data_IF_533224906790
#
_entry.id   IF_533224906790
#
_cell.length_a   1.000
_cell.length_b   1.000
_cell.length_c   1.000
_cell.angle_alpha   90.00
_cell.angle_beta   90.00
_cell.angle_gamma   90.00
#
_symmetry.space_group_name_H-M   'P 1'
#
loop_
_entity.id
_entity.type
_entity.pdbx_description
1 polymer ?
#
# COMPACT_ATOMS: atom_id res chain seq x y z
N UNK A 1 -1.93 10.80 42.88
CA UNK A 1 -1.14 9.91 41.80
C UNK A 1 -2.10 10.29 40.37
N UNK A 2 -1.30 10.88 39.44
CA UNK A 2 -1.75 11.40 38.08
C UNK A 2 -1.56 10.55 36.81
N UNK A 3 -2.15 10.88 36.18
CA UNK A 3 -1.98 9.95 34.52
C UNK A 3 -0.30 10.10 33.65
N UNK A 4 0.26 10.91 34.33
CA UNK A 4 2.15 10.77 33.87
C UNK A 4 2.95 10.31 34.71
N UNK A 5 2.66 10.01 36.10
CA UNK A 5 2.91 8.54 36.37
C UNK A 5 2.38 7.48 36.38
N UNK A 6 0.98 7.20 35.85
CA UNK A 6 0.83 5.97 35.07
C UNK A 6 1.60 5.66 33.81
N UNK A 7 2.47 6.66 33.28
CA UNK A 7 3.00 6.24 32.08
C UNK A 7 2.19 7.09 31.15
N UNK A 8 1.32 8.01 31.12
CA UNK A 8 0.26 8.55 29.95
C UNK A 8 1.05 10.09 29.91
N UNK A 9 1.47 10.78 28.95
CA UNK A 9 2.34 12.06 29.27
C UNK A 9 1.11 12.77 28.41
N UNK A 10 0.28 13.76 28.26
CA UNK A 10 -1.31 14.28 27.80
C UNK A 10 -0.57 15.83 27.10
N UNK A 11 0.45 16.11 27.84
CA UNK A 11 1.20 17.58 27.26
C UNK A 11 2.24 17.28 25.90
N UNK A 12 2.68 15.83 25.95
CA UNK A 12 3.08 15.13 24.70
C UNK A 12 1.99 15.00 23.56
N UNK A 13 1.13 14.29 23.92
CA UNK A 13 -0.10 14.12 23.08
C UNK A 13 -0.65 15.42 22.29
N UNK A 14 -0.68 16.69 23.35
CA UNK A 14 -1.11 17.88 22.77
C UNK A 14 -0.23 18.13 21.85
N UNK A 15 1.23 18.31 21.73
CA UNK A 15 2.60 18.43 21.16
C UNK A 15 2.46 18.00 19.50
N UNK A 16 2.23 16.94 20.15
CA UNK A 16 2.14 15.79 18.88
C UNK A 16 1.16 16.37 17.94
N UNK A 17 -0.02 16.48 17.94
CA UNK A 17 -1.49 17.33 17.47
C UNK A 17 -0.75 18.27 16.93
N UNK A 18 -0.45 19.66 17.32
CA UNK A 18 -0.02 20.72 16.96
C UNK A 18 1.23 20.58 16.18
N UNK A 19 2.01 19.20 15.90
CA UNK A 19 3.20 19.32 14.99
C UNK A 19 3.19 18.72 13.80
N UNK A 20 1.64 17.98 14.03
CA UNK A 20 0.67 17.51 12.67
C UNK A 20 0.34 18.45 11.55
N UNK A 21 -0.03 19.01 12.56
CA UNK A 21 -1.03 20.14 11.52
C UNK A 21 -1.07 20.54 10.59
N UNK A 22 0.57 20.82 10.16
CA UNK A 22 1.24 21.58 8.64
C UNK A 22 1.21 20.36 8.17
N UNK A 23 1.63 18.99 8.49
CA UNK A 23 1.24 17.73 7.52
C UNK A 23 -0.16 17.72 6.55
N UNK A 24 -1.00 17.25 7.70
CA UNK A 24 -2.43 17.34 7.41
C UNK A 24 -3.24 18.60 6.73
N UNK A 25 -2.86 19.98 6.61
CA UNK A 25 -3.12 20.86 5.98
C UNK A 25 -3.02 20.84 4.38
N UNK A 26 -2.23 19.70 4.23
CA UNK A 26 -1.86 19.62 2.67
C UNK A 26 -2.62 18.61 1.96
N UNK A 27 -3.37 18.19 2.57
CA UNK A 27 -4.36 17.12 2.14
C UNK A 27 -5.64 17.65 2.22
N UNK A 28 -6.23 18.50 2.65
CA UNK A 28 -7.31 18.70 2.97
C UNK A 28 -8.50 19.19 1.59
N UNK A 29 -9.31 17.93 1.81
CA UNK A 29 -10.41 17.99 0.43
C UNK A 29 -11.53 18.85 0.47
N UNK A 30 -12.29 19.47 -0.39
CA UNK A 30 -13.53 20.18 -0.15
C UNK A 30 -14.43 19.68 0.55
N UNK A 31 -14.39 18.12 0.35
CA UNK A 31 -15.93 17.13 0.88
C UNK A 31 -15.68 17.66 2.18
N UNK A 32 -14.57 17.30 2.58
CA UNK A 32 -14.23 17.20 4.44
C UNK A 32 -15.15 18.45 5.32
N UNK A 33 -15.54 18.26 6.15
CA UNK A 33 -16.82 19.00 6.96
C UNK A 33 -16.04 18.87 8.10
N UNK A 34 -15.76 20.07 8.38
CA UNK A 34 -14.90 20.66 10.01
C UNK A 34 -13.16 20.14 9.95
N UNK A 35 -12.58 20.31 11.22
CA UNK A 35 -11.19 20.59 11.43
C UNK A 35 -10.37 19.22 12.19
N UNK A 36 -9.49 18.67 12.18
CA UNK A 36 -9.07 17.88 13.35
C UNK A 36 -9.57 18.40 14.86
N UNK A 37 -9.34 17.53 15.35
CA UNK A 37 -9.37 17.41 17.01
C UNK A 37 -11.15 17.32 17.28
N UNK A 38 -12.25 16.85 16.32
CA UNK A 38 -13.37 16.52 16.92
C UNK A 38 -13.63 15.13 17.34
N UNK A 39 -14.39 14.41 17.49
CA UNK A 39 -15.13 13.22 18.13
C UNK A 39 -14.98 12.40 16.59
N UNK A 40 -15.10 12.67 15.89
CA UNK A 40 -15.56 12.19 14.17
C UNK A 40 -15.02 13.18 13.45
N UNK A 41 -14.34 12.84 12.11
CA UNK A 41 -14.10 12.89 10.61
C UNK A 41 -15.84 12.69 10.18
N UNK A 42 -16.23 14.04 9.20
CA UNK A 42 -17.25 14.25 8.29
C UNK A 42 -16.62 14.27 6.66
N UNK A 43 -17.40 13.93 5.34
CA UNK A 43 -16.80 13.30 4.81
C UNK A 43 -18.70 14.00 4.11
N UNK A 44 -18.09 14.91 2.94
CA UNK A 44 -19.60 15.42 2.32
C UNK A 44 -19.81 14.36 0.88
N UNK A 45 -21.27 13.60 0.69
CA UNK A 45 -20.99 12.90 -0.35
C UNK A 45 -21.59 13.38 -1.75
N UNK A 46 -21.64 14.84 -1.32
CA UNK A 46 -22.61 15.56 -2.30
C UNK A 46 -21.80 15.67 -3.93
N UNK A 47 -20.29 15.18 -4.25
CA UNK A 47 -19.62 15.57 -5.22
C UNK A 47 -20.47 13.83 -5.96
N UNK A 48 -20.77 12.66 -5.46
CA UNK A 48 -21.24 11.65 -5.80
C UNK A 48 -22.31 11.81 -5.92
N UNK A 49 -23.18 12.44 -6.08
CA UNK A 49 -24.81 12.52 -5.68
C UNK A 49 -25.46 11.99 -7.34
N UNK A 50 -24.35 12.09 -8.20
CA UNK A 50 -24.60 11.80 -9.72
C UNK A 50 -24.56 10.29 -9.71
N UNK A 51 -24.12 9.61 -8.99
CA UNK A 51 -23.86 8.22 -9.38
C UNK A 51 -25.19 7.48 -9.29
N UNK A 52 -25.20 6.60 -9.86
CA UNK A 52 -26.71 5.71 -9.80
C UNK A 52 -26.95 4.71 -8.55
N UNK A 53 -25.97 4.19 -8.19
CA UNK A 53 -25.69 2.99 -6.90
C UNK A 53 -24.35 3.33 -6.09
N UNK A 54 -24.46 4.42 -5.22
CA UNK A 54 -23.16 4.44 -5.01
C UNK A 54 -22.78 3.83 -3.81
N UNK A 55 -21.68 3.16 -3.86
CA UNK A 55 -21.66 1.87 -2.99
C UNK A 55 -20.29 2.44 -2.29
N UNK A 56 -19.58 1.79 -0.81
CA UNK A 56 -18.55 2.30 -0.12
C UNK A 56 -17.62 0.88 -0.23
N UNK A 57 -16.41 1.05 -0.14
CA UNK A 57 -15.94 0.01 -0.64
C UNK A 57 -14.53 0.47 0.50
N UNK A 58 -14.36 0.03 1.82
CA UNK A 58 -13.04 0.18 2.74
C UNK A 58 -12.31 -1.12 2.95
N UNK A 59 -10.64 -0.38 3.14
CA UNK A 59 -9.97 -1.49 3.46
C UNK A 59 -9.39 -1.03 4.89
N UNK A 60 -8.59 -1.91 5.40
CA UNK A 60 -8.07 -1.84 6.78
C UNK A 60 -6.68 -2.62 6.86
N UNK A 61 -5.74 -2.15 6.95
CA UNK A 61 -4.56 -3.13 6.91
C UNK A 61 -3.07 -2.12 8.12
N UNK A 62 -2.02 -2.52 8.43
CA UNK A 62 -0.91 -2.03 9.21
C UNK A 62 0.59 -2.50 8.04
N UNK A 63 1.39 -1.76 8.48
CA UNK A 63 2.77 -2.05 7.92
C UNK A 63 3.35 -3.60 8.24
N UNK A 64 2.61 -3.99 8.92
CA UNK A 64 3.26 -5.54 9.30
C UNK A 64 4.51 -5.04 10.33
N UNK A 65 5.48 -6.19 10.28
CA UNK A 65 6.54 -6.34 10.60
C UNK A 65 7.67 -5.47 10.37
N UNK A 66 7.30 -5.05 9.56
CA UNK A 66 8.36 -3.73 8.53
C UNK A 66 8.98 -2.29 9.27
N UNK A 67 7.71 -1.95 10.19
CA UNK A 67 8.01 -0.81 11.13
C UNK A 67 9.02 -1.44 12.28
N UNK A 68 9.52 -2.61 12.61
CA UNK A 68 10.92 -2.41 13.35
C UNK A 68 11.92 -2.15 12.56
N UNK A 69 12.03 -2.22 11.76
CA UNK A 69 13.30 -1.98 10.69
C UNK A 69 12.90 -0.18 11.31
N UNK A 70 11.75 0.66 10.39
CA UNK A 70 11.80 2.29 10.77
C UNK A 70 12.56 2.59 12.22
N UNK A 71 11.91 1.57 13.00
CA UNK A 71 12.51 1.45 14.47
C UNK A 71 14.26 1.66 14.75
N UNK A 72 14.52 0.52 14.29
CA UNK A 72 16.08 0.42 14.13
C UNK A 72 16.73 1.34 13.61
N UNK A 73 16.29 1.50 12.17
CA UNK A 73 16.81 2.66 11.65
C UNK A 73 16.30 4.32 11.85
N UNK A 74 16.01 4.29 13.06
CA UNK A 74 15.71 5.77 13.73
C UNK A 74 14.96 7.04 12.14
N UNK A 75 14.15 5.89 11.62
CA UNK A 75 13.53 6.60 10.33
C UNK A 75 12.02 6.40 10.05
N UNK A 76 11.28 7.42 10.34
CA UNK A 76 10.17 6.94 10.43
C UNK A 76 9.55 7.84 9.50
N UNK A 77 9.44 8.60 9.18
CA UNK A 77 8.97 9.39 7.47
C UNK A 77 8.37 8.85 6.64
N UNK A 78 8.62 7.43 6.10
CA UNK A 78 8.18 6.68 5.09
C UNK A 78 7.42 5.73 5.58
N UNK A 79 7.20 5.03 6.72
CA UNK A 79 6.55 3.68 6.98
C UNK A 79 4.72 4.48 7.41
N UNK A 80 4.74 5.70 7.13
CA UNK A 80 3.18 6.07 7.19
C UNK A 80 2.75 5.95 6.08
N UNK A 81 3.63 5.95 4.27
CA UNK A 81 3.14 5.71 3.20
C UNK A 81 2.62 4.16 3.20
N UNK A 82 3.62 3.79 3.78
CA UNK A 82 2.74 2.10 3.71
C UNK A 82 1.62 1.68 4.01
N UNK A 83 1.73 2.62 5.41
CA UNK A 83 0.01 2.38 6.29
C UNK A 83 -0.94 2.61 4.59
N UNK A 84 -0.98 3.89 4.62
CA UNK A 84 -1.82 4.03 3.33
C UNK A 84 -1.98 3.58 1.92
N UNK A 85 -0.87 2.99 1.64
CA UNK A 85 -0.78 2.82 0.50
C UNK A 85 -1.78 0.94 0.50
N UNK A 86 -1.34 0.68 1.72
CA UNK A 86 -1.57 -1.30 1.72
C UNK A 86 -3.24 -1.06 1.38
N UNK A 87 -3.89 0.25 2.36
CA UNK A 87 -5.26 0.45 2.66
C UNK A 87 -6.21 0.55 1.28
N UNK A 88 -5.49 1.94 0.44
CA UNK A 88 -6.00 2.69 -0.90
C UNK A 88 -5.74 2.35 -2.09
N UNK A 89 -4.41 1.09 -2.15
CA UNK A 89 -4.46 0.28 -3.18
C UNK A 89 -5.21 -0.84 -3.38
N UNK A 90 -5.89 -1.71 -2.11
CA UNK A 90 -7.12 -2.29 -1.93
C UNK A 90 -8.47 -1.58 -2.42
N UNK A 91 -8.67 -0.78 -2.53
CA UNK A 91 -9.47 0.18 -2.49
C UNK A 91 -9.26 0.40 -4.24
N UNK A 92 -8.34 1.07 -4.17
CA UNK A 92 -8.35 1.10 -6.10
C UNK A 92 -8.34 -0.67 -6.86
N UNK A 93 -7.84 -1.40 -6.28
CA UNK A 93 -8.25 -2.64 -7.16
C UNK A 93 -9.61 -3.02 -7.43
N UNK A 94 -10.20 -2.81 -6.34
CA UNK A 94 -11.91 -2.64 -6.55
C UNK A 94 -12.39 -1.58 -7.59
N UNK A 95 -11.87 -1.04 -7.96
CA UNK A 95 -11.80 0.42 -8.88
C UNK A 95 -13.02 1.10 -7.96
N UNK A 96 -12.81 1.69 -6.99
CA UNK A 96 -13.17 2.54 -6.20
C UNK A 96 -12.46 3.59 -6.13
N UNK A 97 -12.74 4.83 -5.64
CA UNK A 97 -11.66 6.10 -5.63
C UNK A 97 -11.95 6.43 -4.21
N UNK A 98 -10.55 6.23 -3.78
CA UNK A 98 -10.04 6.85 -2.17
C UNK A 98 -10.89 7.92 -1.83
N UNK A 99 -11.24 8.29 -0.62
CA UNK A 99 -12.07 9.53 -0.14
C UNK A 99 -11.50 9.95 1.09
N UNK A 100 -10.94 9.26 1.83
CA UNK A 100 -10.60 9.50 3.22
C UNK A 100 -9.87 8.41 3.84
N UNK A 101 -8.77 8.83 4.66
CA UNK A 101 -8.07 7.86 5.87
C UNK A 101 -8.33 8.51 7.39
N UNK A 102 -8.15 7.20 8.26
CA UNK A 102 -7.40 7.13 9.30
C UNK A 102 -6.53 6.35 9.87
N UNK A 103 -5.61 7.00 10.70
CA UNK A 103 -4.76 6.02 11.47
C UNK A 103 -5.32 5.82 12.86
N UNK A 104 -4.14 4.42 13.33
CA UNK A 104 -3.96 4.37 14.39
C UNK A 104 -2.73 4.02 14.85
N UNK A 105 -2.08 4.30 16.06
CA UNK A 105 -0.50 5.02 16.26
C UNK A 105 -0.91 4.22 17.67
N UNK A 106 -0.34 2.77 18.01
CA UNK A 106 -0.23 3.06 19.25
C UNK A 106 1.15 2.74 19.75
N UNK A 107 1.31 3.05 20.87
CA UNK A 107 2.76 3.42 20.86
C UNK A 107 2.89 3.15 22.94
N UNK A 108 4.22 2.36 22.96
CA UNK A 108 4.83 2.63 24.46
C UNK A 108 5.17 3.28 25.01
N UNK A 109 5.24 5.08 24.24
CA UNK A 109 5.41 5.77 24.96
C UNK A 109 5.30 7.12 23.75
N UNK A 110 4.85 8.17 23.94
CA UNK A 110 4.46 9.15 23.01
C UNK A 110 5.91 10.03 22.90
N UNK A 111 6.37 10.13 21.75
CA UNK A 111 7.14 10.64 21.48
C UNK A 111 7.36 12.08 20.31
N UNK A 112 6.68 13.35 20.65
CA UNK A 112 5.86 14.15 19.85
C UNK A 112 6.30 14.39 18.73
N UNK A 113 8.19 14.27 18.22
CA UNK A 113 8.67 14.62 17.15
C UNK A 113 8.21 13.55 16.24
N UNK A 114 8.46 11.53 16.84
CA UNK A 114 8.55 10.89 16.24
C UNK A 114 7.62 10.73 15.48
N UNK A 115 5.99 10.86 16.52
CA UNK A 115 4.74 11.03 16.10
C UNK A 115 4.30 11.44 14.64
N UNK A 116 4.69 12.88 14.77
CA UNK A 116 4.73 13.35 14.05
C UNK A 116 5.41 13.06 12.78
N UNK A 117 6.31 12.69 12.81
CA UNK A 117 7.20 12.44 11.66
C UNK A 117 6.71 11.13 10.99
N UNK A 118 5.97 9.61 11.82
CA UNK A 118 5.07 8.58 11.20
C UNK A 118 3.61 9.82 10.51
N UNK A 119 2.99 10.29 11.29
CA UNK A 119 1.94 11.59 10.47
C UNK A 119 2.09 11.79 9.27
N UNK A 120 3.77 12.23 9.21
CA UNK A 120 4.05 12.86 7.86
C UNK A 120 4.12 12.25 6.48
N UNK A 121 4.35 10.85 6.92
CA UNK A 121 4.70 10.14 6.21
C UNK A 121 2.61 9.53 5.56
N UNK A 122 2.13 9.48 6.60
CA UNK A 122 0.72 8.81 6.49
C UNK A 122 -0.02 10.36 5.64
N UNK A 123 0.27 11.67 5.86
CA UNK A 123 0.10 12.67 5.00
C UNK A 123 0.24 12.80 3.53
N UNK A 124 1.72 11.93 3.39
CA UNK A 124 2.31 11.64 2.05
C UNK A 124 1.34 10.76 1.23
N UNK A 125 1.05 10.04 2.20
CA UNK A 125 0.50 8.82 1.17
C UNK A 125 -1.10 9.42 1.00
N UNK A 126 -1.53 10.36 2.05
CA UNK A 126 -2.92 10.53 1.25
C UNK A 126 -2.89 11.43 0.24
N UNK A 127 -1.61 12.52 0.08
CA UNK A 127 -1.58 13.58 -1.27
C UNK A 127 -1.58 12.67 -2.42
N UNK A 128 -0.24 11.46 -2.52
CA UNK A 128 -0.29 10.59 -3.20
C UNK A 128 -1.67 9.57 -4.01
N UNK A 129 -2.19 9.27 -2.93
CA UNK A 129 -4.16 8.88 -2.67
C UNK A 129 -4.93 9.98 -3.31
N UNK A 130 -4.62 10.88 -3.33
CA UNK A 130 -6.41 11.96 -3.04
C UNK A 130 -6.95 11.50 -1.82
N UNK A 131 -6.86 11.01 -1.22
CA UNK A 131 -7.89 10.48 0.15
C UNK A 131 -7.21 11.97 0.91
N UNK A 132 -8.33 11.96 1.69
CA UNK A 132 -7.95 13.40 2.65
C UNK A 132 -7.31 12.06 4.09
N UNK A 133 -7.17 12.73 5.10
CA UNK A 133 -6.86 12.33 6.43
C UNK A 133 -7.69 13.53 7.29
N UNK A 134 -8.69 12.71 8.03
CA UNK A 134 -9.46 13.62 8.79
C UNK A 134 -10.21 12.97 9.74
N UNK A 135 -8.95 12.46 10.83
CA UNK A 135 -8.81 11.79 11.89
C UNK A 135 -8.17 10.61 11.82
N UNK A 136 -7.61 10.36 13.43
CA UNK A 136 -6.69 9.22 13.56
C UNK A 136 -6.81 9.16 14.97
N UNK A 137 -5.65 8.22 15.70
CA UNK A 137 -5.83 7.80 17.39
C UNK A 137 -4.30 7.87 17.62
N UNK A 138 -4.12 8.28 18.69
CA UNK A 138 -2.31 8.22 19.17
C UNK A 138 -2.62 7.79 20.49
N UNK A 139 -2.58 6.51 20.73
CA UNK A 139 -2.81 5.45 22.03
C UNK A 139 -1.01 4.94 22.54
N UNK A 140 -0.88 5.75 24.08
CA UNK A 140 -0.11 5.21 24.59
C UNK A 140 -0.30 3.89 26.03
N UNK A 141 0.62 3.04 25.51
CA UNK A 141 0.64 1.67 25.83
C UNK A 141 1.26 1.29 26.79
N UNK A 142 1.34 2.14 28.35
CA UNK A 142 2.20 1.64 29.39
C UNK A 142 2.11 0.45 29.80
N UNK A 143 3.70 -0.93 29.68
CA UNK A 143 3.69 -1.49 30.40
C UNK A 143 3.26 -2.50 29.79
N UNK A 144 2.53 -2.24 28.25
CA UNK A 144 1.76 -3.51 27.71
C UNK A 144 3.08 -3.70 26.14
N UNK A 145 3.64 -2.49 25.62
CA UNK A 145 4.41 -2.10 24.87
C UNK A 145 5.66 -1.20 25.22
N UNK A 146 6.98 -2.07 24.81
CA UNK A 146 8.04 -1.44 24.96
C UNK A 146 8.08 0.25 24.64
N UNK A 147 8.54 1.44 25.52
CA UNK A 147 8.35 3.02 25.13
C UNK A 147 9.01 3.04 23.57
N UNK A 148 10.16 2.80 23.25
CA UNK A 148 10.60 2.47 22.28
C UNK A 148 9.93 2.42 20.99
N UNK A 149 8.74 1.59 21.51
CA UNK A 149 7.90 0.84 19.99
C UNK A 149 6.58 1.39 19.97
N UNK A 150 6.39 1.29 18.51
CA UNK A 150 5.02 1.31 17.98
C UNK A 150 4.53 0.55 16.64
N UNK A 151 3.06 0.28 16.58
CA UNK A 151 2.71 -0.01 15.63
C UNK A 151 1.72 0.82 15.13
N UNK A 152 1.16 0.76 13.77
CA UNK A 152 0.70 1.65 12.66
C UNK A 152 -0.21 0.74 12.22
N UNK A 153 -1.70 1.03 12.14
CA UNK A 153 -2.44 0.38 10.93
C UNK A 153 -3.26 1.89 10.75
N UNK A 154 -4.23 1.47 9.70
CA UNK A 154 -5.17 2.34 8.76
C UNK A 154 -6.26 1.56 8.50
N UNK A 155 -7.01 3.12 8.23
CA UNK A 155 -8.52 2.82 7.51
C UNK A 155 -8.74 3.48 6.67
N UNK A 156 -8.90 3.18 5.53
CA UNK A 156 -9.65 3.92 4.19
C UNK A 156 -10.76 3.71 3.51
N UNK A 157 -11.75 4.68 3.08
CA UNK A 157 -13.10 4.41 2.76
C UNK A 157 -13.13 5.23 1.33
N UNK A 158 -13.81 4.57 0.71
CA UNK A 158 -13.68 4.99 -0.92
C UNK A 158 -14.86 4.40 -1.47
N UNK A 159 -15.34 5.30 -2.81
CA UNK A 159 -16.52 5.38 -3.62
C UNK A 159 -16.46 4.61 -4.83
N UNK A 160 -17.73 4.00 -5.02
CA UNK A 160 -17.54 3.68 -6.93
C UNK A 160 -19.51 3.31 -7.06
N UNK A 161 -19.12 3.65 -8.49
CA UNK A 161 -20.93 3.58 -8.80
C UNK A 161 -21.08 2.14 -8.91
N UNK A 162 -21.83 1.08 -8.21
CA UNK A 162 -21.84 -0.26 -8.33
C UNK A 162 -21.45 -0.84 -9.60
N UNK A 163 -22.16 -0.81 -10.87
CA UNK A 163 -21.72 -0.84 -11.73
C UNK A 163 -20.30 -1.04 -12.40
N UNK A 164 -19.67 -0.59 -11.97
CA UNK A 164 -18.04 -0.02 -12.10
C UNK A 164 -17.28 -0.75 -11.10
N UNK A 165 -17.85 -1.88 -10.33
CA UNK A 165 -16.76 -2.62 -9.30
C UNK A 165 -16.01 -3.42 -10.40
N UNK A 166 -14.97 -3.70 -10.00
CA UNK A 166 -14.32 -4.53 -10.38
C UNK A 166 -14.25 -5.95 -9.33
N UNK A 167 -15.07 -7.12 -10.21
CA UNK A 167 -15.54 -8.13 -9.64
C UNK A 167 -14.46 -9.45 -10.37
N UNK A 168 -14.11 -8.64 -11.36
CA UNK A 168 -13.97 -9.82 -12.64
C UNK A 168 -14.43 -10.82 -13.30
N UNK A 169 -15.76 -10.76 -13.02
CA UNK A 169 -16.53 -10.87 -13.97
C UNK A 169 -16.49 -10.70 -15.46
N UNK A 170 -16.16 -9.63 -15.98
CA UNK A 170 -15.68 -9.43 -17.29
C UNK A 170 -14.83 -9.90 -18.29
N UNK A 171 -13.94 -10.59 -16.97
CA UNK A 171 -12.89 -11.12 -17.46
C UNK A 171 -13.07 -12.23 -18.45
N UNK A 172 -11.98 -12.37 -19.63
CA UNK A 172 -12.11 -13.72 -20.66
C UNK A 172 -10.73 -13.86 -21.32
N UNK A 173 -10.58 -15.30 -21.38
CA UNK A 173 -9.61 -15.79 -22.39
C UNK A 173 -9.23 -14.89 -23.59
N UNK A 174 -7.83 -14.63 -23.26
CA UNK A 174 -7.82 -13.28 -24.41
C UNK A 174 -7.03 -12.24 -23.89
N UNK A 175 -7.54 -11.50 -22.94
CA UNK A 175 -7.22 -10.60 -21.71
C UNK A 175 -5.94 -10.47 -21.64
N UNK A 176 -5.32 -9.20 -21.83
CA UNK A 176 -3.68 -8.68 -21.84
C UNK A 176 -3.25 -8.78 -20.43
N UNK A 177 -2.67 -9.13 -19.78
CA UNK A 177 -1.97 -8.64 -18.04
C UNK A 177 -1.18 -7.58 -18.06
N UNK A 178 -1.35 -6.61 -17.46
CA UNK A 178 -0.34 -5.29 -17.63
C UNK A 178 -0.16 -5.24 -15.82
N UNK A 179 1.65 -5.55 -15.69
CA UNK A 179 1.92 -5.37 -14.05
C UNK A 179 2.21 -4.03 -14.11
N UNK A 180 2.45 -3.64 -13.08
CA UNK A 180 3.12 -2.31 -12.90
C UNK A 180 4.11 -2.37 -12.08
N UNK A 181 5.01 -1.71 -12.00
CA UNK A 181 6.56 -1.72 -11.15
C UNK A 181 6.19 -1.77 -9.61
N UNK A 182 6.59 -2.35 -8.55
CA UNK A 182 6.96 -2.27 -7.73
C UNK A 182 7.92 -1.14 -7.01
N UNK A 183 7.99 -0.86 -5.65
CA UNK A 183 9.45 0.10 -5.78
C UNK A 183 10.43 -0.32 -4.72
N UNK A 184 10.11 -2.11 -4.37
CA UNK A 184 11.24 -2.77 -3.50
C UNK A 184 9.89 -4.37 -2.85
N UNK A 185 10.30 -4.57 -1.78
CA UNK A 185 9.85 -5.33 -0.96
C UNK A 185 7.95 -4.86 -0.56
N UNK A 186 7.83 -3.88 -0.20
CA UNK A 186 6.31 -2.72 -0.16
C UNK A 186 6.56 -3.28 1.63
N UNK A 187 5.36 -3.67 1.49
CA UNK A 187 5.26 -4.07 3.09
C UNK A 187 4.85 -5.51 3.62
N UNK A 188 4.74 -6.36 2.53
CA UNK A 188 4.43 -7.23 3.01
C UNK A 188 6.13 -8.58 3.09
N UNK A 189 5.91 -9.72 3.33
CA UNK A 189 6.93 -10.96 4.19
C UNK A 189 8.13 -10.22 4.62
N UNK A 190 7.74 -8.90 5.54
CA UNK A 190 9.01 -8.85 6.40
C UNK A 190 9.18 -9.56 8.01
N UNK A 191 8.32 -10.32 7.86
CA UNK A 191 9.11 -11.43 9.13
C UNK A 191 9.61 -12.72 8.41
N UNK A 192 10.08 -12.44 7.37
CA UNK A 192 10.81 -13.60 6.31
C UNK A 192 12.78 -12.79 6.32
N UNK A 193 12.00 -11.28 5.54
CA UNK A 193 13.33 -10.85 5.55
C UNK A 193 14.02 -10.48 7.00
N UNK A 194 13.54 -10.40 8.45
CA UNK A 194 14.07 -10.21 9.65
C UNK A 194 14.45 -11.77 9.63
N UNK A 195 14.30 -12.42 9.57
CA UNK A 195 14.93 -14.11 9.55
C UNK A 195 16.51 -13.68 8.55
N UNK A 196 15.91 -13.48 7.36
CA UNK A 196 17.11 -14.09 6.34
C UNK A 196 18.39 -12.93 6.59
N UNK A 197 18.13 -11.39 7.04
CA UNK A 197 19.00 -10.60 7.44
C UNK A 197 18.98 -10.51 9.04
N UNK A 198 20.03 -9.88 9.41
CA UNK A 198 20.58 -9.32 10.70
C UNK A 198 19.38 -8.87 11.24
N UNK A 199 18.76 -8.24 12.09
CA UNK A 199 18.32 -7.25 12.32
C UNK A 199 18.74 -5.91 12.90
N UNK A 200 19.97 -5.42 12.53
CA UNK A 200 21.11 -4.42 13.75
C UNK A 200 21.13 -3.35 12.64
N UNK A 201 21.20 -2.00 12.79
CA UNK A 201 21.72 -0.48 12.98
C UNK A 201 23.23 -0.97 11.70
N UNK A 202 23.87 -1.85 12.19
CA UNK A 202 25.19 -1.92 11.46
C UNK A 202 25.10 -2.81 10.48
N UNK A 203 24.00 -3.88 10.52
CA UNK A 203 23.64 -4.38 8.79
C UNK A 203 22.80 -3.85 7.75
N UNK A 204 22.34 -3.08 8.28
CA UNK A 204 21.14 -2.12 7.89
C UNK A 204 21.56 -1.32 7.42
N UNK A 205 23.02 -0.37 7.59
CA UNK A 205 23.88 0.42 6.84
C UNK A 205 24.65 -0.32 6.23
N UNK A 206 24.82 -1.53 5.71
CA UNK A 206 25.49 -2.17 5.41
C UNK A 206 25.13 -1.35 3.69
N UNK A 207 26.05 -1.18 2.41
CA UNK A 207 26.09 -0.79 0.87
C UNK A 207 26.22 -1.87 0.66
N UNK A 208 25.47 -2.30 -0.83
CA UNK A 208 25.13 -3.22 -1.52
C UNK A 208 25.50 -2.94 -2.86
N UNK A 209 26.62 -2.93 -3.70
CA UNK A 209 26.63 -2.65 -4.91
C UNK A 209 25.70 -2.72 -5.81
N UNK A 210 25.27 -3.95 -5.65
CA UNK A 210 23.76 -4.71 -6.34
C UNK A 210 22.63 -3.53 -6.29
N UNK A 211 22.33 -3.26 -5.16
CA UNK A 211 21.07 -2.64 -4.55
C UNK A 211 21.47 -0.83 -5.24
N UNK A 212 22.72 -0.19 -5.16
CA UNK A 212 23.10 0.82 -5.14
C UNK A 212 23.01 1.80 -4.17
N UNK A 213 22.57 1.12 -2.80
CA UNK A 213 21.99 1.76 -1.42
C UNK A 213 22.55 1.13 -0.32
N UNK A 214 21.85 1.33 0.80
CA UNK A 214 21.64 0.49 1.93
C UNK A 214 20.86 -0.34 2.64
N UNK A 215 21.13 -1.71 2.51
CA UNK A 215 20.14 -2.40 2.86
C UNK A 215 18.79 -2.06 3.75
N UNK A 216 19.14 -1.14 4.46
CA UNK A 216 18.29 -0.32 5.20
C UNK A 216 17.15 0.34 4.46
N UNK A 217 18.06 1.08 3.35
CA UNK A 217 17.24 2.09 2.94
C UNK A 217 16.02 0.98 1.20
N UNK A 218 16.88 0.04 0.94
CA UNK A 218 16.14 -0.90 0.16
C UNK A 218 14.68 -1.34 0.59
N UNK A 219 15.11 -1.78 2.22
CA UNK A 219 14.29 -2.40 2.65
C UNK A 219 13.15 -1.33 3.02
N UNK A 220 13.18 -0.32 3.80
CA UNK A 220 12.15 1.32 3.88
C UNK A 220 12.00 1.66 2.58
N UNK A 221 12.21 1.21 1.73
CA UNK A 221 11.64 1.86 0.18
C UNK A 221 10.14 1.45 0.66
N UNK A 222 9.32 2.82 0.02
CA UNK A 222 7.81 2.64 0.78
C UNK A 222 6.95 2.24 -0.42
N UNK A 223 5.65 1.58 0.25
CA UNK A 223 4.95 0.76 -0.39
C UNK A 223 4.50 1.94 -2.23
N UNK A 224 4.27 1.73 -3.12
CA UNK A 224 3.93 2.50 -4.34
C UNK A 224 2.46 2.09 -4.01
N UNK A 225 1.60 3.48 -4.18
CA UNK A 225 0.57 4.01 -4.42
C UNK A 225 -0.13 3.80 -6.30
N UNK A 226 -0.91 2.99 -6.39
CA UNK A 226 -1.41 2.97 -7.59
C UNK A 226 -2.67 3.96 -7.80
N UNK A 227 -3.15 4.07 -7.11
CA UNK A 227 -4.38 4.94 -7.32
C UNK A 227 -4.35 5.74 -8.38
N UNK A 228 -3.52 6.99 -8.56
CA UNK A 228 -3.60 8.00 -9.31
C UNK A 228 -3.89 7.34 -11.14
N UNK A 229 -2.69 6.11 -10.99
CA UNK A 229 -2.22 5.75 -12.87
C UNK A 229 -4.09 4.59 -12.98
N UNK A 230 -4.28 3.95 -11.79
CA UNK A 230 -5.63 2.82 -12.01
C UNK A 230 -7.01 4.02 -12.76
N UNK A 231 -7.07 4.85 -11.69
CA UNK A 231 -8.33 6.52 -11.79
C UNK A 231 -7.84 6.80 -13.25
N UNK A 232 -6.48 7.19 -13.80
CA UNK A 232 -6.27 7.97 -14.86
C UNK A 232 -6.40 6.70 -16.27
N UNK A 233 -5.99 5.64 -15.86
CA UNK A 233 -6.96 4.48 -17.01
C UNK A 233 -7.95 4.49 -17.20
N UNK A 234 -8.76 4.48 -15.99
CA UNK A 234 -10.17 4.80 -16.27
C UNK A 234 -11.19 5.84 -16.78
N UNK A 235 -10.31 7.09 -16.46
CA UNK A 235 -10.61 8.36 -17.01
C UNK A 235 -10.23 8.38 -18.86
N UNK A 236 -9.11 8.13 -18.86
CA UNK A 236 -9.25 7.45 -20.29
C UNK A 236 -10.14 6.54 -20.99
N UNK A 237 -10.69 5.91 -20.24
CA UNK A 237 -12.09 5.61 -21.03
C UNK A 237 -11.87 3.87 -21.44
N UNK A 238 -10.30 3.33 -20.93
CA UNK A 238 -10.24 2.05 -20.73
C UNK A 238 -11.08 1.05 -19.69
N UNK A 239 -11.74 -0.48 -20.30
CA UNK A 239 -12.28 -0.66 -18.89
C UNK A 239 -10.97 -1.58 -18.63
N UNK A 240 -10.93 -1.86 -17.43
CA UNK A 240 -10.19 -3.23 -16.76
C UNK A 240 -11.19 -4.33 -16.04
N UNK A 241 -10.59 -5.07 -16.91
CA UNK A 241 -12.09 -6.35 -16.54
C UNK A 241 -11.10 -6.42 -15.38
N UNK A 242 -10.29 -7.01 -14.73
CA UNK A 242 -9.90 -7.58 -13.49
C UNK A 242 -9.06 -6.47 -12.71
N UNK A 243 -8.63 -6.35 -11.58
CA UNK A 243 -7.02 -5.90 -10.80
C UNK A 243 -6.98 -6.64 -10.00
N UNK A 244 -5.30 -6.89 -9.36
CA UNK A 244 -4.70 -7.59 -8.16
C UNK A 244 -3.52 -6.75 -7.46
N UNK A 245 -4.15 -6.32 -6.69
CA UNK A 245 -2.81 -6.20 -5.50
C UNK A 245 -1.61 -7.03 -5.36
N UNK A 246 -0.52 -6.97 -5.69
CA UNK A 246 0.48 -7.91 -4.80
C UNK A 246 0.86 -7.56 -3.49
N UNK A 247 0.40 -8.54 -2.78
CA UNK A 247 0.78 -8.35 -1.05
C UNK A 247 1.17 -9.80 -0.53
N UNK A 248 0.90 -9.77 0.63
CA UNK A 248 0.87 -11.16 1.46
C UNK A 248 0.63 -12.38 0.68
N UNK A 249 1.23 -13.72 0.66
CA UNK A 249 0.85 -14.61 -0.28
C UNK A 249 1.30 -14.22 -1.55
N UNK A 250 1.87 -13.69 -2.44
CA UNK A 250 2.30 -13.19 -3.63
C UNK A 250 1.82 -13.36 -4.77
N UNK A 251 1.68 -14.23 -5.92
CA UNK A 251 1.09 -14.00 -7.18
C UNK A 251 0.10 -15.26 -7.00
N UNK A 252 0.99 -16.17 -6.10
CA UNK A 252 -0.11 -17.44 -5.97
C UNK A 252 -1.26 -17.21 -5.21
N UNK A 253 -1.16 -16.36 -4.04
CA UNK A 253 -2.72 -16.11 -3.15
C UNK A 253 -3.33 -14.99 -3.75
N UNK A 254 -2.91 -14.11 -4.79
CA UNK A 254 -3.34 -12.80 -4.56
C UNK A 254 -4.41 -12.53 -6.59
N UNK A 255 -2.87 -13.01 -7.13
CA UNK A 255 -4.04 -13.38 -8.42
C UNK A 255 -4.88 -13.76 -8.93
N UNK A 256 -5.45 -15.15 -8.35
CA UNK A 256 -6.59 -15.42 -7.77
C UNK A 256 -7.56 -15.02 -7.76
N UNK A 257 -7.37 -14.18 -7.11
CA UNK A 257 -8.89 -13.17 -6.21
C UNK A 257 -9.14 -12.64 -7.38
N UNK A 258 -8.59 -12.01 -8.76
CA UNK A 258 -9.48 -11.26 -9.38
C UNK A 258 -9.79 -12.01 -11.03
N UNK A 259 -9.41 -13.45 -10.72
CA UNK A 259 -10.10 -14.43 -11.35
C UNK A 259 -11.67 -15.14 -11.36
N UNK A 260 -12.57 -15.16 -12.59
CA UNK A 260 -13.54 -15.68 -12.51
C UNK A 260 -13.43 -17.45 -12.46
N UNK A 261 -14.54 -18.22 -12.28
CA UNK A 261 -14.55 -19.66 -12.43
C UNK A 261 -14.01 -20.05 -14.47
N UNK A 262 -13.21 -21.21 -14.74
CA UNK A 262 -12.89 -21.15 -15.84
C UNK A 262 -11.34 -20.12 -16.41
N UNK A 263 -11.26 -19.48 -15.92
CA UNK A 263 -10.22 -18.47 -16.58
C UNK A 263 -8.85 -18.75 -15.23
N UNK A 264 -7.86 -18.92 -16.01
CA UNK A 264 -6.45 -18.93 -15.54
C UNK A 264 -5.87 -17.52 -15.37
N UNK A 265 -4.48 -16.98 -15.12
CA UNK A 265 -3.60 -15.91 -15.81
C UNK A 265 -2.21 -16.42 -15.51
N UNK A 266 -1.66 -16.40 -16.48
CA UNK A 266 0.09 -17.51 -17.29
C UNK A 266 0.53 -15.53 -17.28
N UNK A 267 1.36 -15.39 -16.49
CA UNK A 267 2.63 -14.68 -16.07
C UNK A 267 3.86 -15.35 -16.96
N UNK A 268 4.52 -14.61 -17.42
CA UNK A 268 5.97 -14.44 -18.16
C UNK A 268 7.04 -13.99 -17.14
N UNK A 269 7.73 -14.45 -16.22
CA UNK A 269 8.65 -13.77 -15.29
C UNK A 269 9.29 -13.12 -15.73
N UNK A 270 9.76 -13.29 -17.26
CA UNK A 270 11.30 -12.48 -17.87
C UNK A 270 10.57 -11.37 -18.23
N UNK A 271 9.09 -10.91 -18.70
CA UNK A 271 8.65 -10.16 -18.75
C UNK A 271 9.10 -8.62 -18.60
N UNK A 272 9.28 -8.19 -17.01
CA UNK A 272 9.58 -7.25 -16.52
C UNK A 272 11.06 -7.44 -15.71
N UNK A 273 11.82 -6.69 -15.39
CA UNK A 273 13.24 -6.55 -14.33
C UNK A 273 12.36 -7.35 -13.03
N UNK A 274 12.98 -7.73 -12.12
CA UNK A 274 13.08 -8.62 -10.81
C UNK A 274 13.96 -7.26 -10.23
N UNK A 275 13.72 -6.70 -8.71
CA UNK A 275 14.36 -5.60 -8.48
C UNK A 275 15.82 -6.71 -7.95
N UNK A 276 17.20 -5.92 -7.79
CA UNK A 276 17.70 -6.71 -7.04
C UNK A 276 17.99 -7.27 -5.28
N UNK A 277 16.90 -6.57 -4.80
CA UNK A 277 16.68 -7.02 -3.24
C UNK A 277 16.13 -8.59 -2.93
N UNK A 278 15.00 -8.68 -4.62
CA UNK A 278 14.72 -10.25 -4.68
C UNK A 278 15.78 -11.27 -4.56
N UNK A 279 16.77 -10.81 -5.25
CA UNK A 279 17.65 -12.05 -5.37
C UNK A 279 18.63 -11.96 -4.20
N UNK A 280 18.83 -10.48 -3.72
CA UNK A 280 19.58 -10.86 -2.49
C UNK A 280 19.06 -11.78 -1.44
N UNK A 281 17.45 -11.63 -1.55
CA UNK A 281 16.85 -12.35 -0.14
C UNK A 281 16.97 -13.25 -0.56
N UNK A 282 16.75 -13.94 -2.29
CA UNK A 282 16.37 -15.59 -2.32
C UNK A 282 17.97 -16.33 -1.99
N UNK A 283 19.14 -15.19 -2.33
CA UNK A 283 20.43 -15.98 -2.13
C UNK A 283 20.94 -16.26 -0.67
N UNK A 284 20.74 -14.82 -0.29
CA UNK A 284 20.86 -15.16 1.82
C UNK A 284 20.07 -15.91 2.13
N UNK A 285 18.60 -16.09 2.17
CA UNK A 285 17.89 -16.77 2.60
C UNK A 285 17.79 -18.46 2.36
N UNK A 286 18.65 -18.86 1.32
CA UNK A 286 18.45 -20.09 -0.08
C UNK A 286 17.08 -20.40 0.30
N UNK A 287 16.10 -19.08 -0.50
CA UNK A 287 14.77 -19.35 -0.71
C UNK A 287 14.54 -19.67 -2.17
N UNK A 288 13.85 -20.66 -2.21
CA UNK A 288 12.97 -21.53 -3.45
C UNK A 288 12.08 -20.45 -4.11
N UNK A 289 12.68 -20.30 -5.52
CA UNK A 289 12.21 -19.88 -6.24
C UNK A 289 10.04 -19.57 -6.03
N UNK A 290 9.62 -20.42 -6.19
CA UNK A 290 8.33 -21.18 -5.47
C UNK A 290 7.65 -19.82 -4.62
N UNK A 291 9.09 -20.52 -3.26
CA UNK A 291 8.96 -19.70 -1.78
C UNK A 291 8.85 -17.71 -2.45
N UNK A 292 9.78 -17.15 -3.12
CA UNK A 292 9.63 -16.00 -3.71
C UNK A 292 8.51 -15.11 -4.21
N UNK A 293 7.70 -15.96 -5.19
CA UNK A 293 6.78 -15.94 -5.50
C UNK A 293 5.42 -16.09 -5.09
N UNK A 294 5.56 -17.09 -3.55
CA UNK A 294 4.80 -17.12 -2.68
C UNK A 294 4.44 -15.96 -1.56
N UNK A 295 5.36 -15.65 -1.76
CA UNK A 295 6.05 -14.65 -0.19
C UNK A 295 5.97 -12.92 -0.93
N UNK A 296 6.17 -12.37 -1.58
CA UNK A 296 6.58 -10.69 -2.43
C UNK A 296 6.35 -10.99 -4.01
N UNK A 297 6.25 -9.66 -4.11
CA UNK A 297 5.19 -9.07 -5.22
C UNK A 297 7.02 -9.03 -6.43
N UNK A 298 7.96 -9.83 -6.05
CA UNK A 298 8.83 -9.92 -7.10
C UNK A 298 9.13 -8.90 -8.25
N UNK A 299 8.99 -7.71 -7.66
CA UNK A 299 9.25 -6.68 -8.61
C UNK A 299 7.03 -5.66 -9.14
N UNK A 300 6.32 -6.55 -8.92
CA UNK A 300 4.89 -6.15 -9.32
C UNK A 300 4.23 -5.62 -8.36
N UNK A 301 3.44 -4.43 -7.99
CA UNK A 301 3.03 -4.58 -6.79
C UNK A 301 1.64 -4.40 -7.47
N UNK A 302 1.10 -4.35 -8.73
CA UNK A 302 -0.08 -4.64 -9.15
C UNK A 302 -0.25 -5.12 -10.43
N UNK A 303 -1.48 -5.86 -10.60
CA UNK A 303 -1.81 -6.12 -12.08
C UNK A 303 -3.12 -5.76 -12.48
N UNK A 304 -3.18 -5.71 -13.85
CA UNK A 304 -4.81 -5.59 -14.26
C UNK A 304 -4.46 -6.40 -15.51
N UNK A 305 -6.20 -6.70 -16.05
CA UNK A 305 -6.32 -7.24 -16.94
C UNK A 305 -7.49 -6.38 -18.20
N UNK A 306 -7.04 -6.53 -19.45
CA UNK A 306 -7.61 -5.30 -20.40
C UNK A 306 -7.52 -6.05 -21.70
N UNK A 307 -8.50 -5.59 -22.71
CA UNK A 307 -9.04 -5.76 -24.03
C UNK A 307 -7.61 -6.13 -24.06
N UNK A 308 -7.15 -6.96 -25.40
CA UNK A 308 -5.78 -6.83 -26.23
C UNK A 308 -6.38 -5.15 -26.81
N UNK A 309 -6.95 -5.00 -27.61
CA UNK A 309 -7.46 -3.33 -28.30
C UNK A 309 -6.88 -2.27 -27.24
N UNK A 310 -6.95 -2.69 -25.69
CA UNK A 310 -6.45 -1.41 -24.91
C UNK A 310 -4.90 -1.46 -24.58
N UNK A 311 -4.51 -2.56 -24.90
CA UNK A 311 -2.82 -2.93 -24.23
C UNK A 311 -2.25 -1.22 -24.35
N UNK A 312 -2.01 -0.39 -25.56
CA UNK A 312 -1.03 0.67 -26.04
C UNK A 312 -1.33 1.50 -25.24
N UNK A 313 -3.06 2.31 -25.15
CA UNK A 313 -3.87 3.13 -24.38
C UNK A 313 -3.51 3.09 -22.60
N UNK A 314 -3.76 1.68 -22.50
CA UNK A 314 -3.64 1.62 -21.04
C UNK A 314 -2.17 2.29 -20.60
N UNK A 315 -0.84 0.96 -21.55
CA UNK A 315 0.22 1.43 -20.87
C UNK A 315 1.04 2.93 -20.88
N UNK A 316 0.34 3.07 -22.48
CA UNK A 316 0.63 4.70 -22.19
C UNK A 316 0.09 5.70 -21.03
N UNK A 317 -0.57 5.75 -20.40
CA UNK A 317 -1.76 6.41 -19.74
C UNK A 317 -1.40 6.01 -18.32
N UNK A 318 -0.51 5.02 -17.94
CA UNK A 318 -0.36 4.59 -17.12
C UNK A 318 1.44 5.11 -16.63
N UNK A 319 1.99 5.27 -17.55
CA UNK A 319 3.13 6.49 -17.85
C UNK A 319 3.09 7.50 -17.67
N UNK A 320 2.17 8.50 -18.30
CA UNK A 320 1.97 9.31 -17.91
C UNK A 320 1.58 9.90 -17.11
N UNK A 321 0.89 8.79 -15.89
CA UNK A 321 0.73 8.93 -14.38
C UNK A 321 1.62 8.72 -13.17
N UNK A 322 2.91 8.83 -13.87
CA UNK A 322 4.24 8.06 -13.55
C UNK A 322 4.43 6.92 -13.11
N UNK A 323 3.76 6.07 -13.14
CA UNK A 323 4.15 4.50 -13.25
C UNK A 323 5.16 3.89 -13.96
N UNK A 324 5.32 2.78 -13.75
CA UNK A 324 6.42 1.87 -14.99
C UNK A 324 5.32 0.64 -15.45
N UNK A 325 4.55 0.89 -16.20
CA UNK A 325 3.51 -0.52 -16.96
C UNK A 325 4.70 -1.49 -17.50
N UNK A 326 4.33 -3.09 -17.78
CA UNK A 326 4.60 -4.07 -18.86
C UNK A 326 3.69 -5.17 -19.30
N UNK A 327 3.81 -5.47 -20.12
CA UNK A 327 2.43 -6.51 -20.41
C UNK A 327 3.22 -7.85 -19.70
N UNK A 328 2.57 -8.44 -18.88
CA UNK A 328 3.29 -9.49 -18.36
C UNK A 328 2.63 -10.82 -18.41
N UNK A 329 1.97 -10.74 -18.99
CA UNK A 329 0.92 -12.23 -19.49
C UNK A 329 -0.48 -12.03 -20.42
N UNK A 330 -0.94 -13.38 -19.69
CA UNK A 330 -2.55 -12.99 -20.79
C UNK A 330 -3.38 -13.93 -19.51
N UNK A 331 -4.91 -13.77 -20.19
CA UNK A 331 -5.57 -14.75 -19.21
C UNK A 331 -5.75 -16.18 -20.51
N UNK A 332 -5.85 -17.32 -20.23
CA UNK A 332 -6.55 -18.22 -20.77
C UNK A 332 -7.48 -18.81 -19.82
N UNK A 333 -8.11 -19.78 -20.81
CA UNK A 333 -9.40 -20.71 -20.19
C UNK A 333 -8.93 -21.82 -19.68
N UNK A 334 -9.03 -22.42 -18.11
CA UNK A 334 -8.21 -23.16 -17.75
C UNK A 334 -8.86 -23.19 -16.32
N UNK A 335 -8.39 -24.23 -15.49
CA UNK A 335 -8.80 -23.88 -13.53
C UNK A 335 -8.42 -22.83 -13.45
N UNK A 336 -9.47 -22.15 -12.05
CA UNK A 336 -8.73 -20.93 -11.59
C UNK A 336 -7.13 -20.64 -10.95
N UNK A 337 -6.82 -20.31 -11.17
CA UNK A 337 -5.05 -19.75 -10.83
C UNK A 337 -4.10 -19.06 -11.31
N UNK A 338 -3.12 -19.03 -11.11
CA UNK A 338 -1.89 -18.73 -11.79
C UNK A 338 -0.94 -19.55 -12.19
N UNK A 339 -0.20 -19.37 -13.17
CA UNK A 339 1.23 -19.81 -14.05
C UNK A 339 1.65 -19.02 -14.31
N UNK A 340 3.23 -19.45 -13.97
CA UNK A 340 4.12 -18.55 -14.08
C UNK A 340 5.45 -18.95 -14.80
N UNK A 341 5.80 -18.75 -15.82
CA UNK A 341 6.53 -19.34 -17.11
C UNK A 341 8.00 -18.75 -17.40
#
# INVERSE_FOLDING_TARGET
MDYKKAGVDIEAGYKSVELMKKHIAKIMRPEVLGGIGGFSGAFSMNAFKNMEEPTLVSGTDGCGTKVKLAMIMDKHDTIGIDAVAMCVNDIACAGAEPLFFLDYIACGKNYPEKIAEIVSGVAEGCVQSGAALIGGETAEHPGLMPEDEYDLAGFAVGVIDKKDLLTGEELKPGDVLIGMASTGVHSNGFSLVRKVFEMTKESLDTYYDELGTTLGEALLAPTRIYVKALKSVKEAGVRIHACSHITGGGFYENVPRMLKEGTRAVIEKNSYPVLPIFDLLAKTGDIEEKMMYNTFNMGLGMVLAVDPSDVDKTMETIRQAGDTPYVVGRIEAGEKGVTLC
#
